data_IF_565386025268
#
_entry.id   IF_565386025268
#
_cell.length_a   1.000
_cell.length_b   1.000
_cell.length_c   1.000
_cell.angle_alpha   90.00
_cell.angle_beta   90.00
_cell.angle_gamma   90.00
#
_symmetry.space_group_name_H-M   'P 1'
#
loop_
_entity.id
_entity.type
_entity.pdbx_description
1 polymer ?
#
# COMPACT_ATOMS: atom_id res chain seq x y z
N UNK A 1 13.24 14.24 -52.41
CA UNK A 1 13.71 14.94 -51.12
C UNK A 1 12.46 14.86 -50.15
N UNK A 2 11.60 15.51 -50.63
CA UNK A 2 10.18 15.51 -49.50
C UNK A 2 9.52 13.89 -49.15
N UNK A 3 9.52 13.33 -50.42
CA UNK A 3 8.92 11.77 -49.62
C UNK A 3 9.62 11.10 -48.91
N UNK A 4 11.45 10.97 -48.89
CA UNK A 4 12.17 9.93 -48.13
C UNK A 4 12.32 10.71 -46.87
N UNK A 5 11.59 11.55 -46.67
CA UNK A 5 11.78 12.65 -45.42
C UNK A 5 10.72 12.02 -44.45
N UNK A 6 9.12 12.11 -45.26
CA UNK A 6 8.01 11.51 -44.67
C UNK A 6 8.11 10.52 -44.27
N UNK A 7 8.60 9.17 -45.27
CA UNK A 7 8.67 8.11 -44.95
C UNK A 7 9.58 7.49 -43.62
N UNK A 8 10.74 8.01 -43.40
CA UNK A 8 11.40 8.12 -42.08
C UNK A 8 11.05 8.97 -40.95
N UNK A 9 10.15 9.86 -41.18
CA UNK A 9 9.64 10.24 -40.01
C UNK A 9 8.51 9.53 -39.80
N UNK A 10 8.04 8.87 -40.17
CA UNK A 10 6.51 7.65 -40.23
C UNK A 10 7.00 6.79 -39.44
N UNK A 11 7.90 5.84 -39.73
CA UNK A 11 8.63 4.49 -39.62
C UNK A 11 9.40 5.18 -38.28
N UNK A 12 10.15 6.38 -37.30
CA UNK A 12 10.75 6.77 -36.67
C UNK A 12 8.87 6.71 -35.50
N UNK A 13 8.60 7.38 -35.96
CA UNK A 13 6.89 7.31 -35.01
C UNK A 13 6.33 5.99 -34.63
N UNK A 14 6.63 5.44 -35.65
CA UNK A 14 6.00 3.96 -35.37
C UNK A 14 6.65 2.99 -34.56
N UNK A 15 8.18 3.29 -34.88
CA UNK A 15 9.24 2.86 -33.72
C UNK A 15 9.10 3.19 -32.49
N UNK A 16 8.63 4.77 -32.28
CA UNK A 16 8.65 4.91 -30.45
C UNK A 16 7.00 4.60 -29.84
N UNK A 17 6.77 4.52 -31.30
CA UNK A 17 4.75 3.92 -30.63
C UNK A 17 5.06 2.67 -30.08
N UNK A 18 6.06 1.92 -31.05
CA UNK A 18 5.90 -0.08 -30.27
C UNK A 18 6.74 -0.38 -29.30
N UNK A 19 8.23 0.74 -28.53
CA UNK A 19 8.99 0.82 -27.70
C UNK A 19 7.93 1.03 -26.57
N UNK A 20 6.98 2.16 -26.80
CA UNK A 20 6.68 2.70 -25.29
C UNK A 20 5.33 1.52 -25.30
N UNK A 21 4.71 0.62 -26.49
CA UNK A 21 4.00 -0.42 -25.75
C UNK A 21 4.48 -1.39 -25.47
N UNK A 22 6.10 -1.63 -25.62
CA UNK A 22 6.58 -3.03 -25.08
C UNK A 22 6.79 -2.23 -23.47
N UNK A 23 7.45 -1.35 -23.03
CA UNK A 23 7.85 -0.79 -21.65
C UNK A 23 6.21 -1.18 -21.14
N UNK A 24 5.18 -0.62 -21.50
CA UNK A 24 3.88 -0.61 -21.09
C UNK A 24 3.61 -2.24 -20.78
N UNK A 25 3.74 -3.28 -21.61
CA UNK A 25 3.19 -4.41 -21.70
C UNK A 25 4.34 -4.91 -20.83
N UNK A 26 6.04 -4.90 -20.53
CA UNK A 26 6.20 -5.19 -20.12
C UNK A 26 6.38 -5.28 -17.92
N UNK A 27 5.62 -3.71 -18.11
CA UNK A 27 5.63 -3.10 -16.62
C UNK A 27 3.94 -3.94 -16.34
N UNK A 28 3.08 -4.08 -17.04
CA UNK A 28 1.68 -4.56 -16.65
C UNK A 28 2.26 -6.26 -16.46
N UNK A 29 3.09 -6.84 -17.26
CA UNK A 29 3.45 -8.29 -16.98
C UNK A 29 4.37 -8.29 -15.35
N UNK A 30 4.93 -7.52 -15.11
CA UNK A 30 5.51 -7.43 -13.74
C UNK A 30 5.06 -7.05 -12.55
N UNK A 31 4.17 -6.05 -12.77
CA UNK A 31 3.16 -5.90 -11.53
C UNK A 31 1.83 -7.02 -11.58
N UNK A 32 1.35 -8.32 -12.65
CA UNK A 32 0.94 -9.02 -12.25
C UNK A 32 1.39 -10.08 -11.90
N UNK A 33 2.77 -10.49 -12.23
CA UNK A 33 3.61 -11.54 -11.56
C UNK A 33 3.90 -10.95 -9.79
N UNK A 34 3.72 -9.83 -9.67
CA UNK A 34 4.60 -9.70 -8.25
C UNK A 34 2.57 -10.15 -7.19
N UNK A 35 1.99 -9.47 -8.12
CA UNK A 35 0.15 -9.60 -7.34
C UNK A 35 -0.17 -11.11 -7.41
N UNK A 36 0.06 -12.14 -8.53
CA UNK A 36 0.36 -13.51 -8.41
C UNK A 36 1.04 -14.30 -7.11
N UNK A 37 2.76 -13.76 -7.07
CA UNK A 37 3.59 -14.24 -6.37
C UNK A 37 3.13 -13.88 -4.79
N UNK A 38 2.32 -12.47 -4.22
CA UNK A 38 1.81 -12.22 -3.50
C UNK A 38 0.51 -12.70 -2.95
N UNK A 39 -0.27 -13.43 -3.86
CA UNK A 39 -1.43 -14.24 -3.49
C UNK A 39 -1.58 -15.71 -3.08
N UNK A 40 -0.56 -16.02 -4.13
CA UNK A 40 0.06 -17.44 -3.72
C UNK A 40 1.14 -17.58 -2.44
N UNK A 41 2.26 -16.50 -2.16
CA UNK A 41 2.64 -16.60 -1.22
C UNK A 41 2.00 -16.46 0.28
N UNK A 42 0.83 -15.37 0.03
CA UNK A 42 -0.73 -15.35 1.21
C UNK A 42 -1.19 -16.84 1.12
N UNK A 43 -1.76 -17.62 0.15
CA UNK A 43 -2.34 -19.32 0.60
C UNK A 43 -1.67 -20.20 1.06
N UNK A 44 -0.15 -20.21 0.54
CA UNK A 44 0.87 -20.98 0.69
C UNK A 44 1.07 -20.66 2.71
N UNK A 45 0.97 -19.57 2.75
CA UNK A 45 1.18 -19.60 4.50
C UNK A 45 0.12 -20.07 5.26
N UNK A 46 -1.36 -19.69 4.82
CA UNK A 46 -2.51 -19.93 5.07
C UNK A 46 -2.69 -21.69 4.80
N UNK A 47 -2.26 -22.17 4.19
CA UNK A 47 -2.11 -23.67 4.16
C UNK A 47 -1.38 -24.71 5.08
N UNK A 48 -0.30 -23.50 5.24
CA UNK A 48 0.87 -24.83 5.92
C UNK A 48 0.62 -23.99 7.65
N UNK A 49 -0.06 -22.66 7.55
CA UNK A 49 -1.08 -22.39 9.42
C UNK A 49 -1.42 -23.83 9.48
N UNK A 50 -2.20 -23.89 9.05
CA UNK A 50 -3.85 -24.70 9.01
C UNK A 50 -3.47 -26.16 9.24
N UNK A 51 -2.32 -26.41 8.05
CA UNK A 51 -1.89 -27.92 7.88
C UNK A 51 -0.94 -28.07 9.77
N UNK A 52 -0.46 -27.05 9.90
CA UNK A 52 0.72 -27.13 11.25
C UNK A 52 -0.07 -27.22 12.30
N UNK A 53 -1.16 -26.97 12.44
CA UNK A 53 -2.38 -26.87 13.35
C UNK A 53 -2.94 -28.01 14.08
N UNK A 54 -3.58 -28.84 12.19
CA UNK A 54 -4.34 -30.38 12.27
C UNK A 54 -3.34 -30.87 12.93
N UNK A 55 -1.84 -31.21 12.26
CA UNK A 55 -0.48 -32.14 12.60
C UNK A 55 -0.27 -31.66 14.22
N UNK A 56 -0.42 -30.51 14.62
CA UNK A 56 -0.32 -30.33 16.25
C UNK A 56 -1.48 -30.93 16.72
N UNK A 57 -2.52 -31.11 16.86
CA UNK A 57 -4.07 -31.58 17.37
C UNK A 57 -3.98 -32.76 16.87
N UNK A 58 -3.68 -33.58 15.84
CA UNK A 58 -3.43 -34.85 15.74
C UNK A 58 -2.51 -35.45 16.90
N UNK A 59 -1.45 -34.65 16.81
CA UNK A 59 -0.32 -34.93 18.14
C UNK A 59 -0.27 -35.51 19.17
N UNK A 60 -1.19 -33.88 19.60
CA UNK A 60 -1.82 -33.90 21.23
C UNK A 60 -2.71 -34.88 21.44
N UNK A 61 -3.54 -35.47 20.46
CA UNK A 61 -4.38 -36.40 20.84
C UNK A 61 -3.72 -37.91 20.91
N UNK A 62 -2.90 -37.85 20.59
CA UNK A 62 -2.12 -39.17 20.08
C UNK A 62 -0.62 -39.12 21.29
N UNK A 63 -0.38 -38.22 21.93
CA UNK A 63 0.47 -38.39 23.10
C UNK A 63 -1.01 -38.18 23.98
N UNK A 64 -1.97 -37.25 24.28
CA UNK A 64 -2.72 -37.72 25.57
C UNK A 64 -3.29 -39.38 25.88
N UNK A 65 -3.28 -39.88 24.52
CA UNK A 65 -3.49 -41.28 24.78
C UNK A 65 -2.66 -41.87 24.93
N UNK A 66 -1.06 -41.49 24.94
CA UNK A 66 -0.15 -42.31 25.14
C UNK A 66 0.42 -41.85 26.97
N UNK A 67 -0.31 -40.64 27.82
CA UNK A 67 -0.34 -40.46 28.93
C UNK A 67 1.16 -39.93 29.16
N UNK A 68 1.25 -39.10 28.03
CA UNK A 68 2.60 -38.55 28.12
C UNK A 68 2.27 -36.44 28.16
N UNK A 69 2.92 -36.37 29.45
CA UNK A 69 2.44 -34.84 29.58
C UNK A 69 3.37 -33.77 28.40
N UNK A 70 2.24 -33.11 27.45
CA UNK A 70 2.78 -32.36 26.37
C UNK A 70 3.66 -30.89 27.85
N UNK A 71 4.85 -31.00 27.15
CA UNK A 71 5.84 -29.57 27.61
C UNK A 71 5.86 -29.10 26.62
N UNK A 72 4.75 -27.69 26.68
CA UNK A 72 5.22 -26.67 25.73
C UNK A 72 6.40 -26.08 25.38
N UNK A 73 6.98 -27.03 24.66
CA UNK A 73 8.24 -26.74 23.91
C UNK A 73 8.42 -25.84 22.73
N UNK A 74 8.85 -24.61 23.25
CA UNK A 74 8.91 -23.46 22.26
C UNK A 74 9.01 -24.26 20.57
N UNK A 75 7.84 -24.31 19.57
CA UNK A 75 8.37 -24.54 18.36
C UNK A 75 8.71 -23.40 17.57
N UNK A 76 9.71 -23.49 17.03
CA UNK A 76 10.45 -22.62 16.15
C UNK A 76 9.28 -21.86 15.30
N UNK A 77 8.99 -20.76 15.72
CA UNK A 77 8.21 -20.11 14.28
C UNK A 77 9.13 -20.55 13.12
N UNK A 78 9.22 -21.30 11.95
CA UNK A 78 9.51 -21.25 10.81
C UNK A 78 8.67 -20.33 9.67
N UNK A 79 9.66 -19.41 9.91
CA UNK A 79 8.70 -17.82 9.55
C UNK A 79 8.93 -18.26 7.62
N UNK A 80 8.68 -18.59 7.36
CA UNK A 80 8.16 -18.34 5.69
C UNK A 80 7.34 -17.35 5.75
N UNK A 81 8.44 -16.12 5.49
CA UNK A 81 7.68 -14.49 5.24
C UNK A 81 7.88 -14.13 3.68
N UNK A 82 6.39 -13.38 3.27
CA UNK A 82 6.76 -13.19 2.25
C UNK A 82 7.35 -11.80 1.99
N UNK A 83 8.03 -11.11 1.11
CA UNK A 83 8.73 -9.48 1.23
C UNK A 83 7.77 -8.60 1.58
N UNK A 84 7.61 -8.05 2.37
CA UNK A 84 6.59 -6.99 2.87
C UNK A 84 8.07 -5.69 3.61
N UNK A 85 6.98 -4.28 3.61
CA UNK A 85 7.41 -3.58 3.58
C UNK A 85 6.28 -2.97 4.94
N UNK A 86 7.08 -1.97 5.40
CA UNK A 86 6.23 -1.18 6.09
C UNK A 86 5.97 0.05 5.53
N UNK A 87 4.69 0.78 5.78
CA UNK A 87 4.27 2.11 5.19
C UNK A 87 3.48 2.45 6.31
N UNK A 88 3.63 4.24 6.52
CA UNK A 88 2.93 4.91 6.87
C UNK A 88 2.39 6.61 6.67
N UNK A 89 1.60 7.06 6.36
CA UNK A 89 0.98 8.10 5.74
C UNK A 89 0.48 8.92 7.16
N UNK A 90 1.00 10.35 7.07
CA UNK A 90 0.63 11.16 8.43
C UNK A 90 0.87 12.51 8.39
N UNK A 91 0.29 13.22 8.90
CA UNK A 91 0.13 14.74 8.69
C UNK A 91 -0.90 15.14 9.74
N UNK A 92 -0.70 16.58 9.20
CA UNK A 92 -1.78 17.45 10.07
C UNK A 92 -2.72 18.11 9.31
N UNK A 93 -3.92 18.47 9.35
CA UNK A 93 -5.27 19.10 8.83
C UNK A 93 -5.33 20.60 9.64
N UNK A 94 -5.37 21.68 9.64
CA UNK A 94 -5.58 22.82 9.91
C UNK A 94 -6.17 23.94 9.16
N UNK A 95 -7.68 24.59 10.04
CA UNK A 95 -7.94 25.53 8.90
C UNK A 95 -7.19 26.84 9.01
N UNK A 96 -7.36 27.98 8.62
CA UNK A 96 -6.19 29.39 7.83
C UNK A 96 -5.74 29.89 9.48
N UNK A 97 -6.73 30.01 10.22
CA UNK A 97 -5.82 30.39 11.84
C UNK A 97 -5.01 28.92 12.31
N UNK A 98 -5.00 28.07 11.80
CA UNK A 98 -3.88 27.13 12.11
C UNK A 98 -4.40 26.23 13.15
N UNK A 99 -5.62 26.21 13.60
CA UNK A 99 -6.60 25.21 14.58
C UNK A 99 -6.77 23.95 13.73
N UNK A 100 -6.60 22.74 14.61
CA UNK A 100 -6.52 21.39 13.78
C UNK A 100 -7.90 21.14 13.60
N UNK A 101 -8.48 20.33 12.26
CA UNK A 101 -9.63 20.41 12.11
C UNK A 101 -10.41 18.52 12.14
N UNK A 102 -10.90 18.28 13.33
CA UNK A 102 -11.12 16.82 13.71
C UNK A 102 -12.44 16.40 12.76
N UNK A 103 -12.51 15.40 12.11
CA UNK A 103 -13.58 14.44 11.07
C UNK A 103 -13.41 14.89 9.74
N UNK A 104 -12.13 15.05 9.26
CA UNK A 104 -11.87 15.59 8.07
C UNK A 104 -11.41 13.52 7.26
N UNK A 105 -11.92 13.50 6.62
CA UNK A 105 -11.65 12.20 5.85
C UNK A 105 -10.61 12.48 4.80
N UNK A 106 -9.43 11.37 4.90
CA UNK A 106 -8.42 11.59 4.39
C UNK A 106 -8.34 10.43 3.47
N UNK A 107 -8.29 10.33 2.19
CA UNK A 107 -8.19 9.03 1.68
C UNK A 107 -7.05 9.14 0.66
N UNK A 108 -6.26 7.88 1.00
CA UNK A 108 -4.73 8.01 0.36
C UNK A 108 -5.23 6.81 -0.98
N UNK A 109 -4.48 7.31 -2.37
CA UNK A 109 -4.71 6.76 -3.21
C UNK A 109 -3.36 6.50 -4.09
N UNK A 110 -3.64 5.01 -4.50
CA UNK A 110 -2.30 4.97 -5.54
C UNK A 110 -2.69 4.62 -6.84
N UNK A 111 -2.18 4.89 -7.99
CA UNK A 111 -2.74 4.18 -9.39
C UNK A 111 -1.51 3.40 -9.79
N UNK A 112 -2.23 2.06 -10.58
CA UNK A 112 -1.22 1.53 -11.23
C UNK A 112 -0.64 1.83 -12.35
N UNK A 113 -0.17 1.91 -12.99
CA UNK A 113 0.11 2.15 -14.48
C UNK A 113 -0.69 1.42 -15.60
N UNK A 114 -1.49 0.23 -15.24
CA UNK A 114 -2.67 -0.37 -16.05
C UNK A 114 -3.71 0.16 -15.63
N UNK A 115 -4.94 0.59 -16.40
CA UNK A 115 -5.96 1.51 -15.67
C UNK A 115 -7.14 0.37 -15.93
N UNK A 116 -6.85 -1.06 -16.44
CA UNK A 116 -7.41 -2.53 -15.60
C UNK A 116 -7.68 -2.81 -14.44
N UNK A 117 -6.44 -2.29 -13.53
CA UNK A 117 -6.28 -2.39 -11.74
C UNK A 117 -7.22 -1.14 -11.06
N UNK A 118 -7.57 -1.72 -9.96
CA UNK A 118 -8.37 -0.38 -9.65
C UNK A 118 -7.59 -0.17 -8.69
N UNK A 119 -7.35 1.37 -8.55
CA UNK A 119 -6.52 2.16 -7.30
C UNK A 119 -6.75 1.93 -6.05
N UNK A 120 -5.45 1.46 -5.25
CA UNK A 120 -5.04 1.19 -3.85
C UNK A 120 -5.69 2.12 -3.34
N UNK A 121 -6.43 1.98 -2.33
CA UNK A 121 -7.19 2.85 -1.55
C UNK A 121 -7.30 2.59 -0.12
N UNK A 122 -6.76 3.39 0.91
CA UNK A 122 -6.90 3.45 2.28
C UNK A 122 -7.78 4.72 2.71
N UNK A 123 -8.46 4.97 3.84
CA UNK A 123 -9.21 5.82 4.46
C UNK A 123 -9.24 5.97 6.12
N UNK A 124 -8.78 6.99 6.32
CA UNK A 124 -8.38 7.91 7.65
C UNK A 124 -9.31 8.95 8.04
N UNK A 125 -9.18 9.37 9.27
CA UNK A 125 -10.03 10.11 10.02
C UNK A 125 -9.19 11.12 10.75
N UNK A 126 -9.18 12.32 10.59
CA UNK A 126 -8.72 13.54 11.52
C UNK A 126 -8.73 12.81 12.68
N UNK A 127 -8.06 12.91 13.82
CA UNK A 127 -8.51 13.04 15.54
C UNK A 127 -8.68 14.65 16.09
N UNK A 128 -8.68 14.66 17.11
CA UNK A 128 -9.82 16.31 17.60
C UNK A 128 -8.74 17.25 17.14
N UNK A 129 -7.02 17.25 17.44
CA UNK A 129 -6.14 17.61 16.73
C UNK A 129 -5.81 18.20 15.47
N UNK A 130 -7.00 17.63 14.44
CA UNK A 130 -6.25 17.48 13.54
C UNK A 130 -5.28 16.52 12.74
N UNK A 131 -4.65 15.95 13.09
CA UNK A 131 -3.75 14.59 13.27
C UNK A 131 -4.20 13.49 12.37
N UNK A 132 -3.93 13.22 11.49
CA UNK A 132 -4.20 11.92 10.62
C UNK A 132 -2.53 10.95 10.83
N UNK A 133 -2.93 9.44 11.27
CA UNK A 133 -1.80 8.83 10.97
C UNK A 133 -2.55 7.24 10.11
N UNK A 134 -1.69 6.75 9.28
CA UNK A 134 -2.43 4.81 8.99
C UNK A 134 -1.85 4.33 10.33
N UNK A 135 -2.87 3.28 10.75
CA UNK A 135 -2.75 2.30 12.21
C UNK A 135 -1.31 1.57 11.85
N UNK A 136 -1.04 0.75 12.43
CA UNK A 136 -0.11 -0.02 12.55
C UNK A 136 -0.40 -1.51 11.90
N UNK A 137 -1.45 -0.96 10.69
CA UNK A 137 -1.97 -2.16 9.95
C UNK A 137 -0.81 -3.06 8.84
N UNK A 138 -0.48 -3.54 8.90
CA UNK A 138 0.34 -4.82 8.28
C UNK A 138 -0.26 -4.56 6.66
N UNK A 139 -0.63 -3.88 6.21
CA UNK A 139 -0.95 -3.25 4.80
C UNK A 139 -0.70 -2.51 4.51
N UNK A 140 0.08 -3.02 3.21
CA UNK A 140 0.17 -2.45 1.67
C UNK A 140 1.38 -1.94 1.47
N UNK A 141 2.30 -3.00 1.21
CA UNK A 141 3.33 -3.09 0.40
C UNK A 141 3.61 -2.55 -0.87
N UNK A 142 1.60 -2.47 -1.23
CA UNK A 142 1.40 -1.66 -2.52
C UNK A 142 1.76 -0.52 -2.77
N UNK A 143 1.54 0.78 -1.45
CA UNK A 143 1.83 1.81 -0.82
C UNK A 143 3.66 2.03 -1.12
N UNK A 144 3.98 1.61 -0.47
CA UNK A 144 5.57 1.46 -0.30
C UNK A 144 6.20 1.46 -1.34
N UNK A 145 5.49 0.68 -2.24
CA UNK A 145 6.75 0.38 -3.77
C UNK A 145 6.22 1.82 -4.55
N UNK A 146 5.54 2.95 -4.52
CA UNK A 146 4.84 3.85 -5.34
C UNK A 146 5.97 4.91 -5.20
N UNK A 147 6.21 5.79 -5.87
CA UNK A 147 7.03 7.29 -6.23
C UNK A 147 6.38 8.09 -5.47
N UNK A 148 4.79 8.12 -5.67
CA UNK A 148 3.45 9.09 -4.86
C UNK A 148 2.77 8.38 -4.50
N UNK A 149 2.08 9.20 -3.76
CA UNK A 149 0.74 8.96 -3.45
C UNK A 149 -0.32 9.90 -3.33
N UNK A 150 -2.01 9.67 -3.68
CA UNK A 150 -2.56 10.70 -3.88
C UNK A 150 -3.41 11.02 -2.77
N UNK A 151 -3.31 11.85 -1.59
CA UNK A 151 -4.23 12.37 -0.90
C UNK A 151 -5.48 13.28 -1.02
N UNK A 152 -6.56 12.69 -0.60
CA UNK A 152 -7.62 13.80 -0.94
C UNK A 152 -8.29 14.05 0.76
N UNK A 153 -8.73 15.16 0.89
CA UNK A 153 -8.61 15.84 2.07
C UNK A 153 -10.45 16.08 2.34
N UNK A 154 -11.42 15.57 2.41
CA UNK A 154 -12.76 16.02 2.33
C UNK A 154 -13.39 15.81 3.82
N UNK A 155 -14.20 17.40 4.11
CA UNK A 155 -15.42 17.59 5.34
C UNK A 155 -16.50 16.76 4.68
N UNK A 156 -16.87 16.08 5.11
CA UNK A 156 -18.08 15.02 5.62
C UNK A 156 -19.19 15.15 6.10
N UNK A 157 -18.80 16.57 6.96
CA UNK A 157 -19.86 16.57 8.62
C UNK A 157 -20.47 17.63 8.35
N UNK A 158 -20.08 18.92 7.28
CA UNK A 158 -20.34 20.12 7.16
C UNK A 158 -20.46 21.35 8.31
N UNK A 159 -20.74 21.14 8.74
CA UNK A 159 -21.21 22.22 9.65
C UNK A 159 -20.51 22.19 10.85
N UNK A 160 -20.48 20.66 11.58
CA UNK A 160 -20.00 20.25 12.55
C UNK A 160 -17.96 20.28 12.84
N UNK A 161 -17.41 20.24 13.78
CA UNK A 161 -16.33 20.93 13.85
C UNK A 161 -15.16 22.01 13.41
N UNK A 162 -16.60 23.11 13.48
CA UNK A 162 -15.59 24.25 12.92
C UNK A 162 -16.05 24.68 11.55
N UNK A 163 -17.13 24.59 11.24
CA UNK A 163 -17.90 25.13 10.06
C UNK A 163 -17.09 24.21 8.43
N UNK A 164 -17.41 23.90 7.43
CA UNK A 164 -17.81 23.67 6.18
C UNK A 164 -16.73 23.86 5.68
N UNK A 165 -15.33 23.03 5.32
CA UNK A 165 -14.38 23.16 4.51
C UNK A 165 -14.64 22.96 2.66
N UNK A 166 -13.53 23.45 2.12
CA UNK A 166 -13.17 23.13 1.02
C UNK A 166 -12.53 21.43 0.66
N UNK A 167 -12.57 20.70 -0.16
CA UNK A 167 -12.33 19.71 -0.39
C UNK A 167 -10.72 19.75 -1.11
N UNK A 168 -9.33 19.49 -0.69
CA UNK A 168 -8.30 19.65 -1.29
C UNK A 168 -7.79 18.20 -1.97
N UNK A 169 -7.01 18.38 -2.71
CA UNK A 169 -6.45 16.90 -3.38
C UNK A 169 -4.47 17.49 -3.27
N UNK A 170 -4.08 17.09 -2.91
CA UNK A 170 -2.32 16.98 -3.36
C UNK A 170 -1.89 15.47 -3.34
N UNK A 171 -1.26 15.25 -4.77
CA UNK A 171 0.36 14.02 -4.60
C UNK A 171 1.70 14.46 -3.78
N UNK A 172 1.89 13.36 -2.85
CA UNK A 172 3.34 13.63 -2.05
C UNK A 172 3.97 12.40 -2.53
N UNK A 173 5.10 12.43 -2.65
CA UNK A 173 6.09 11.36 -2.23
C UNK A 173 6.02 10.70 -1.64
N UNK A 174 6.68 8.95 -1.68
CA UNK A 174 6.68 8.27 -0.54
C UNK A 174 8.32 8.28 -0.87
N UNK A 175 8.90 8.43 0.63
CA UNK A 175 10.02 8.23 1.02
C UNK A 175 10.58 7.14 1.81
N UNK A 176 11.62 6.53 1.45
CA UNK A 176 12.01 5.41 2.48
C UNK A 176 12.67 5.92 3.54
N UNK A 177 12.41 5.47 5.07
CA UNK A 177 12.78 6.15 5.95
C UNK A 177 13.37 4.85 7.30
N UNK A 178 13.39 3.97 6.26
CA UNK A 178 14.08 2.58 6.89
C UNK A 178 14.85 2.07 6.15
N UNK A 179 15.71 1.00 6.16
CA UNK A 179 16.64 -0.01 5.19
C UNK A 179 15.64 -1.05 5.90
N UNK A 180 15.82 -2.15 5.08
CA UNK A 180 15.40 -3.52 5.05
C UNK A 180 16.45 -4.14 5.84
N UNK A 181 15.99 -5.65 6.20
CA UNK A 181 16.91 -6.51 6.91
C UNK A 181 17.97 -7.22 6.03
N UNK A 182 17.57 -7.23 4.73
CA UNK A 182 18.17 -7.79 3.30
C UNK A 182 17.60 -9.33 3.35
N UNK A 183 16.48 -9.79 4.25
CA UNK A 183 15.54 -10.80 3.80
C UNK A 183 14.20 -10.67 3.10
N UNK A 184 13.36 -10.55 3.95
CA UNK A 184 11.51 -10.56 3.80
C UNK A 184 11.65 -9.32 4.11
N UNK A 185 11.87 -8.40 5.23
CA UNK A 185 11.33 -6.92 4.78
C UNK A 185 12.53 -5.97 4.19
N UNK A 186 11.76 -5.29 3.47
CA UNK A 186 12.37 -4.12 2.03
C UNK A 186 12.49 -3.12 3.28
N UNK A 187 11.89 -2.77 4.37
CA UNK A 187 12.28 -1.25 5.34
C UNK A 187 10.83 -0.87 5.30
N UNK A 188 11.10 0.59 5.80
CA UNK A 188 10.03 1.39 6.18
C UNK A 188 9.78 2.40 5.42
N UNK A 189 8.33 3.34 5.06
CA UNK A 189 8.58 4.03 4.16
C UNK A 189 7.72 5.03 4.60
N UNK A 190 7.29 6.57 4.24
CA UNK A 190 6.24 7.12 4.58
C UNK A 190 6.07 8.58 3.96
N UNK A 191 4.66 8.82 3.87
CA UNK A 191 4.24 9.47 2.84
C UNK A 191 3.33 10.60 3.57
N UNK A 192 3.36 11.55 3.60
CA UNK A 192 2.34 13.15 4.20
C UNK A 192 2.80 14.50 3.93
N UNK A 193 1.40 14.91 4.53
CA UNK A 193 1.17 16.85 4.40
C UNK A 193 0.75 17.39 5.34
N UNK A 194 1.06 17.97 5.66
CA UNK A 194 0.26 19.04 6.64
C UNK A 194 -0.57 19.62 5.35
N UNK A 195 -1.77 19.97 5.58
CA UNK A 195 -2.97 20.70 4.89
C UNK A 195 -3.58 21.51 5.61
N UNK A 196 -3.68 23.16 5.22
CA UNK A 196 -4.60 24.24 5.25
C UNK A 196 -5.86 24.14 4.69
N UNK A 197 -7.00 23.79 5.24
CA UNK A 197 -8.42 23.60 4.67
C UNK A 197 -8.61 24.94 4.93
N UNK A 198 -9.33 25.40 3.71
CA UNK A 198 -9.85 26.62 3.52
C UNK A 198 -11.70 26.45 3.32
N UNK A 199 -12.20 27.65 4.63
CA UNK A 199 -13.83 27.58 4.65
C UNK A 199 -14.60 27.61 3.57
N UNK A 200 -15.65 27.36 2.86
CA UNK A 200 -16.78 27.88 2.47
C UNK A 200 -17.63 28.93 2.66
#
# INVERSE_FOLDING_TARGET
WGAVILYFSVGLHNFTQINRNLHVTINIFSASLRKYKYRLCVIKEKFQSDMKDLILKIFKITLGLLGIAMIDSCVAKAEYGCPHADFEAKGVVTDEEGKGIQGIRVVISAEYPNPVFEPITDTLWTNHNGEYVTGESYIDDDFAYKDSVKLEFEDVDGQENGGEFQKVSIEVPVFKVKDGDGNWYDGAYEAGANVTMIKK
#
